data_IF_166548388659
#
_entry.id   IF_166548388659
#
_cell.length_a   1.000
_cell.length_b   1.000
_cell.length_c   1.000
_cell.angle_alpha   90.00
_cell.angle_beta   90.00
_cell.angle_gamma   90.00
#
_symmetry.space_group_name_H-M   'P 1'
#
loop_
_entity.id
_entity.type
_entity.pdbx_description
1 polymer ?
#
# COMPACT_ATOMS: atom_id res chain seq x y z
N UNK A 1 -12.29 17.23 4.30
CA UNK A 1 -12.59 17.08 3.77
C UNK A 1 -13.16 15.26 3.16
N UNK A 2 -13.75 15.31 3.12
CA UNK A 2 -13.75 13.59 2.44
C UNK A 2 -13.76 13.53 0.64
N UNK A 3 -13.28 12.34 0.82
CA UNK A 3 -12.77 12.09 -0.54
C UNK A 3 -14.30 11.67 -2.18
N UNK A 4 -13.51 12.38 -2.57
CA UNK A 4 -14.49 11.76 -4.38
C UNK A 4 -13.72 11.69 -4.97
N UNK A 5 -14.30 10.05 -5.55
CA UNK A 5 -13.97 9.55 -6.60
C UNK A 5 -14.61 9.56 -8.12
N UNK A 6 -13.52 9.85 -9.01
CA UNK A 6 -14.56 10.37 -10.32
C UNK A 6 -13.82 9.34 -11.13
N UNK A 7 -14.80 8.49 -11.13
CA UNK A 7 -14.47 7.57 -12.71
C UNK A 7 -14.95 8.18 -14.17
N UNK A 8 -14.03 8.37 -14.76
CA UNK A 8 -13.97 8.59 -15.77
C UNK A 8 -13.64 7.71 -17.45
N UNK A 9 -13.88 8.35 -18.37
CA UNK A 9 -13.41 7.51 -19.82
C UNK A 9 -14.90 7.06 -20.70
N UNK A 10 -14.52 6.84 -21.89
CA UNK A 10 -15.42 7.08 -22.97
C UNK A 10 -16.71 6.00 -22.57
N UNK A 11 -17.52 6.42 -23.22
CA UNK A 11 -18.85 5.35 -23.22
C UNK A 11 -18.80 3.71 -23.10
N UNK A 12 -19.22 3.08 -22.73
CA UNK A 12 -19.02 1.92 -22.87
C UNK A 12 -17.99 1.18 -22.29
N UNK A 13 -16.93 1.67 -21.85
CA UNK A 13 -15.82 1.76 -20.69
C UNK A 13 -16.04 0.86 -19.20
N UNK A 14 -17.15 1.10 -18.99
CA UNK A 14 -17.91 0.52 -18.04
C UNK A 14 -17.85 1.46 -16.41
N UNK A 15 -18.22 3.20 -16.45
CA UNK A 15 -17.82 3.64 -15.43
C UNK A 15 -18.73 3.41 -14.54
N UNK A 16 -20.15 3.16 -14.75
CA UNK A 16 -21.51 2.99 -13.50
C UNK A 16 -20.93 1.74 -13.06
N UNK A 17 -20.88 0.77 -14.08
CA UNK A 17 -20.80 -0.64 -13.44
C UNK A 17 -19.58 -0.78 -12.14
N UNK A 18 -18.42 0.00 -12.28
CA UNK A 18 -16.98 0.30 -11.61
C UNK A 18 -17.46 1.29 -10.16
N UNK A 19 -18.11 1.73 -10.83
CA UNK A 19 -18.85 2.90 -9.61
C UNK A 19 -19.71 2.51 -8.50
N UNK A 20 -20.88 1.97 -8.79
CA UNK A 20 -21.39 1.62 -7.98
C UNK A 20 -20.79 0.32 -7.55
N UNK A 21 -20.31 -1.12 -8.17
CA UNK A 21 -19.23 -1.69 -7.28
C UNK A 21 -17.93 -0.90 -6.25
N UNK A 22 -17.76 0.01 -6.90
CA UNK A 22 -16.67 0.62 -5.58
C UNK A 22 -17.19 1.29 -4.90
N UNK A 23 -18.53 2.30 -5.03
CA UNK A 23 -19.22 2.92 -3.98
C UNK A 23 -19.87 2.27 -2.80
N UNK A 24 -20.39 1.00 -3.22
CA UNK A 24 -20.86 -0.23 -2.48
C UNK A 24 -19.57 -0.63 -1.21
N UNK A 25 -18.51 -0.46 -1.75
CA UNK A 25 -17.22 -1.31 -0.87
C UNK A 25 -16.62 -0.08 -0.09
N UNK A 26 -16.59 1.53 -0.72
CA UNK A 26 -16.58 2.30 0.54
C UNK A 26 -17.75 2.43 1.31
N UNK A 27 -18.51 2.15 1.22
CA UNK A 27 -19.89 2.88 1.72
C UNK A 27 -20.29 4.22 1.62
N UNK A 28 -20.16 4.76 0.03
CA UNK A 28 -20.24 6.04 -0.42
C UNK A 28 -21.61 5.70 -0.87
N UNK A 29 -22.05 7.23 -1.10
CA UNK A 29 -23.01 7.39 -2.52
C UNK A 29 -22.77 7.20 -3.93
N UNK A 30 -22.85 6.56 -4.62
CA UNK A 30 -22.61 6.74 -6.10
C UNK A 30 -23.34 7.58 -6.79
N UNK A 31 -23.11 8.56 -7.81
CA UNK A 31 -24.02 9.17 -8.93
C UNK A 31 -23.20 8.82 -10.28
N UNK A 32 -24.49 8.84 -11.01
CA UNK A 32 -23.76 9.05 -12.52
C UNK A 32 -24.17 10.82 -13.52
N UNK A 33 -22.44 10.90 -13.76
CA UNK A 33 -23.00 12.57 -14.52
C UNK A 33 -23.81 12.56 -15.37
N UNK A 34 -24.29 11.37 -15.91
CA UNK A 34 -25.48 11.61 -16.92
C UNK A 34 -26.70 11.86 -16.50
N UNK A 35 -27.13 11.78 -15.17
CA UNK A 35 -28.22 12.16 -14.54
C UNK A 35 -28.30 13.73 -14.37
N UNK A 36 -27.71 14.40 -14.35
CA UNK A 36 -27.26 15.92 -14.13
C UNK A 36 -26.73 16.82 -15.47
N UNK A 37 -27.36 16.27 -16.17
CA UNK A 37 -27.19 17.09 -17.61
C UNK A 37 -28.66 18.19 -17.90
N UNK A 38 -28.22 19.27 -18.18
CA UNK A 38 -29.63 19.94 -18.29
C UNK A 38 -30.72 18.99 -19.54
N UNK A 39 -31.72 19.74 -19.50
CA UNK A 39 -33.05 19.41 -20.37
C UNK A 39 -32.34 19.64 -21.73
N UNK A 40 -31.91 20.99 -22.32
CA UNK A 40 -30.96 20.97 -23.65
C UNK A 40 -30.12 19.84 -23.94
N UNK A 41 -29.32 19.22 -22.99
CA UNK A 41 -28.23 18.96 -23.52
C UNK A 41 -28.80 17.16 -23.30
N UNK A 42 -29.70 17.10 -23.23
CA UNK A 42 -31.08 15.28 -22.99
C UNK A 42 -31.53 15.33 -24.72
N UNK A 43 -31.97 16.97 -24.73
CA UNK A 43 -33.01 17.11 -26.52
C UNK A 43 -31.47 17.00 -27.47
N UNK A 44 -30.63 17.37 -27.27
CA UNK A 44 -29.74 17.52 -28.42
C UNK A 44 -29.07 16.14 -28.53
N UNK A 45 -28.18 15.57 -27.54
CA UNK A 45 -27.94 13.89 -27.36
C UNK A 45 -29.06 13.11 -27.70
N UNK A 46 -29.88 13.28 -27.56
CA UNK A 46 -31.82 12.23 -27.93
C UNK A 46 -31.81 12.48 -29.16
N UNK A 47 -31.37 13.46 -29.90
CA UNK A 47 -31.55 13.90 -31.28
C UNK A 47 -30.20 13.32 -32.21
N UNK A 48 -29.41 12.65 -31.49
CA UNK A 48 -27.95 12.30 -32.08
C UNK A 48 -26.63 13.28 -32.36
N UNK A 49 -27.41 14.59 -31.82
CA UNK A 49 -26.18 15.75 -32.26
C UNK A 49 -25.19 15.54 -30.78
N UNK A 50 -23.84 15.38 -30.70
CA UNK A 50 -23.06 15.66 -30.21
C UNK A 50 -23.10 17.15 -29.45
N UNK A 51 -22.86 16.53 -27.94
CA UNK A 51 -22.48 18.22 -27.51
C UNK A 51 -21.00 19.04 -27.31
N UNK A 52 -21.01 20.30 -27.47
CA UNK A 52 -19.92 20.65 -27.63
C UNK A 52 -19.59 21.32 -26.15
N UNK A 53 -18.58 22.27 -26.20
CA UNK A 53 -17.76 22.52 -24.74
C UNK A 53 -18.67 23.57 -23.97
N UNK A 54 -19.50 24.51 -24.79
CA UNK A 54 -20.05 25.53 -24.49
C UNK A 54 -21.53 24.43 -24.05
N UNK A 55 -22.11 23.53 -24.71
CA UNK A 55 -23.15 22.90 -23.88
C UNK A 55 -23.10 21.92 -22.55
N UNK A 56 -21.49 21.69 -22.40
CA UNK A 56 -21.04 20.72 -21.52
C UNK A 56 -20.82 22.09 -20.18
N UNK A 57 -20.97 22.94 -20.49
CA UNK A 57 -20.42 23.91 -19.29
C UNK A 57 -21.25 23.92 -18.17
N UNK A 58 -22.08 24.34 -18.25
CA UNK A 58 -23.75 24.23 -17.28
C UNK A 58 -24.05 22.97 -16.64
N UNK A 59 -23.37 22.10 -17.09
CA UNK A 59 -23.43 20.65 -16.69
C UNK A 59 -22.30 20.61 -15.64
N UNK A 60 -20.98 20.91 -16.28
CA UNK A 60 -19.63 20.94 -15.16
C UNK A 60 -20.07 21.36 -14.20
N UNK A 61 -20.10 22.49 -14.20
CA UNK A 61 -20.31 23.30 -12.88
C UNK A 61 -21.23 22.59 -12.05
N UNK A 62 -23.13 22.09 -12.34
CA UNK A 62 -24.07 21.33 -11.83
C UNK A 62 -22.70 20.51 -11.11
N UNK A 63 -22.05 19.91 -11.71
CA UNK A 63 -20.92 18.80 -11.30
C UNK A 63 -20.29 18.75 -10.05
N UNK A 64 -19.67 20.20 -10.23
CA UNK A 64 -18.75 21.14 -9.62
C UNK A 64 -19.11 21.52 -8.25
N UNK A 65 -20.52 21.47 -8.06
CA UNK A 65 -21.13 22.18 -7.27
C UNK A 65 -21.76 21.30 -6.29
N UNK A 66 -21.95 20.11 -6.77
CA UNK A 66 -22.38 18.86 -6.20
C UNK A 66 -21.28 17.84 -5.54
N UNK A 67 -19.74 18.27 -6.60
CA UNK A 67 -18.83 17.14 -5.69
C UNK A 67 -18.21 18.69 -4.23
N UNK A 68 -18.34 19.54 -4.35
CA UNK A 68 -18.15 20.33 -3.47
C UNK A 68 -18.72 19.79 -1.89
N UNK A 69 -20.42 19.81 -2.32
CA UNK A 69 -21.39 19.25 -1.42
C UNK A 69 -20.86 18.05 -0.81
N UNK A 70 -20.88 17.17 -1.60
CA UNK A 70 -20.22 15.19 -1.48
C UNK A 70 -19.07 15.15 -0.40
N UNK A 71 -18.70 16.84 -0.99
CA UNK A 71 -16.65 16.58 -0.32
C UNK A 71 -17.02 17.30 0.93
N UNK A 72 -18.07 18.26 1.50
CA UNK A 72 -18.30 18.67 2.54
C UNK A 72 -18.97 17.54 3.90
N UNK A 73 -19.58 16.40 3.17
CA UNK A 73 -20.42 15.77 4.24
C UNK A 73 -19.79 14.18 4.09
N UNK A 74 -19.85 13.34 3.45
CA UNK A 74 -19.82 12.13 3.31
C UNK A 74 -18.38 11.53 2.16
N UNK A 75 -18.31 12.04 1.47
CA UNK A 75 -18.12 11.47 0.35
C UNK A 75 -18.59 11.19 -0.92
N UNK A 76 -18.18 10.81 -2.09
CA UNK A 76 -19.30 10.11 -2.96
C UNK A 76 -18.25 9.61 -3.96
N UNK A 77 -18.73 8.51 -5.04
CA UNK A 77 -18.27 7.97 -6.05
C UNK A 77 -19.20 8.92 -7.35
N UNK A 78 -18.61 9.17 -8.47
CA UNK A 78 -18.88 9.77 -9.84
C UNK A 78 -18.21 9.19 -10.91
N UNK A 79 -19.27 8.62 -11.34
CA UNK A 79 -19.16 8.08 -13.40
C UNK A 79 -19.61 9.84 -13.56
N UNK A 80 -18.42 9.90 -14.62
CA UNK A 80 -18.54 11.66 -15.12
C UNK A 80 -17.48 11.03 -16.70
N UNK A 81 -18.32 11.73 -17.97
CA UNK A 81 -17.50 11.94 -18.70
C UNK A 81 -16.64 13.11 -18.90
N UNK A 82 -15.61 12.90 -18.06
CA UNK A 82 -14.48 14.87 -17.82
C UNK A 82 -13.51 14.07 -18.57
N UNK A 83 -13.70 13.97 -20.16
CA UNK A 83 -12.82 13.52 -21.23
C UNK A 83 -11.68 14.66 -21.44
N UNK A 84 -11.99 15.83 -21.73
CA UNK A 84 -10.50 16.59 -21.74
C UNK A 84 -9.82 17.15 -20.50
N UNK A 85 -9.21 17.71 -20.06
CA UNK A 85 -8.15 18.41 -18.91
C UNK A 85 -9.05 19.67 -18.66
N UNK A 86 -9.79 20.63 -19.49
CA UNK A 86 -10.55 21.64 -19.09
C UNK A 86 -11.51 21.60 -18.50
N UNK A 87 -12.16 20.18 -18.70
CA UNK A 87 -13.57 19.78 -17.74
C UNK A 87 -12.97 19.07 -16.54
N UNK A 88 -11.65 18.33 -16.84
CA UNK A 88 -10.84 17.88 -15.07
C UNK A 88 -10.54 19.26 -13.94
N UNK A 89 -9.79 20.27 -14.68
CA UNK A 89 -9.58 21.66 -14.07
C UNK A 89 -11.49 22.00 -13.39
N UNK A 90 -12.18 22.30 -13.94
CA UNK A 90 -13.06 22.69 -13.51
C UNK A 90 -14.11 21.91 -12.46
N UNK A 91 -13.59 20.21 -12.44
CA UNK A 91 -14.39 19.63 -11.41
C UNK A 91 -13.42 19.62 -9.97
N UNK A 92 -12.10 19.93 -10.39
CA UNK A 92 -11.21 19.49 -9.88
C UNK A 92 -10.73 21.22 -8.74
N UNK A 93 -10.78 22.22 -9.06
CA UNK A 93 -10.98 23.23 -8.67
C UNK A 93 -9.98 23.49 -8.01
N UNK A 94 -10.20 24.02 -6.49
CA UNK A 94 -8.60 24.30 -5.52
C UNK A 94 -9.02 22.49 -4.00
N UNK A 95 -9.63 21.82 -4.96
CA UNK A 95 -9.82 21.19 -4.01
C UNK A 95 -8.95 19.52 -3.97
N UNK A 96 -8.53 19.10 -2.64
CA UNK A 96 -7.81 18.49 -2.95
C UNK A 96 -7.88 16.85 -2.32
N UNK A 97 -9.24 16.27 -2.54
CA UNK A 97 -9.67 14.93 -1.88
C UNK A 97 -10.19 14.46 -3.27
N UNK A 98 -9.97 14.81 -4.36
CA UNK A 98 -10.62 14.00 -5.92
C UNK A 98 -9.77 13.16 -6.28
N UNK A 99 -9.88 11.75 -6.53
CA UNK A 99 -9.13 10.64 -7.05
C UNK A 99 -9.66 10.73 -8.11
N UNK A 100 -9.15 10.62 -9.39
CA UNK A 100 -8.95 10.55 -10.11
C UNK A 100 -8.94 9.09 -10.59
N UNK A 101 -10.16 8.53 -11.30
CA UNK A 101 -9.70 6.90 -12.53
C UNK A 101 -10.29 7.22 -13.14
N UNK A 102 -9.09 6.91 -14.56
CA UNK A 102 -9.40 6.29 -15.72
C UNK A 102 -9.84 5.05 -15.98
N UNK A 103 -11.06 4.84 -16.50
CA UNK A 103 -11.32 3.61 -17.33
C UNK A 103 -10.16 3.45 -18.54
N UNK A 104 -9.24 2.98 -18.73
CA UNK A 104 -8.51 2.69 -20.48
C UNK A 104 -8.90 1.38 -20.81
N UNK A 105 -9.19 1.59 -22.15
CA UNK A 105 -8.99 0.59 -23.32
C UNK A 105 -8.89 0.25 -24.58
N UNK A 106 -9.02 -0.07 -25.41
CA UNK A 106 -8.83 -0.02 -27.43
C UNK A 106 -10.03 0.30 -27.02
N UNK A 107 -10.08 1.05 -28.22
CA UNK A 107 -11.01 1.00 -29.27
C UNK A 107 -12.31 0.10 -29.65
N UNK A 108 -11.67 -1.05 -30.33
CA UNK A 108 -12.59 -2.07 -30.88
C UNK A 108 -12.82 -2.95 -29.94
N UNK A 109 -11.88 -2.96 -28.63
CA UNK A 109 -12.88 -3.64 -27.04
C UNK A 109 -14.44 -3.22 -27.09
N UNK A 110 -13.77 -1.87 -26.66
CA UNK A 110 -14.84 -0.71 -26.06
C UNK A 110 -16.49 -1.01 -27.47
N UNK A 111 -15.92 -0.92 -28.78
CA UNK A 111 -17.10 -0.75 -29.63
C UNK A 111 -17.58 -2.23 -29.92
N UNK A 112 -16.91 -3.44 -29.47
CA UNK A 112 -17.63 -4.75 -29.18
C UNK A 112 -18.13 -4.95 -27.96
N UNK A 113 -17.92 -4.31 -27.29
CA UNK A 113 -18.94 -4.24 -25.98
C UNK A 113 -20.19 -3.51 -25.92
N UNK A 114 -20.25 -2.63 -27.02
CA UNK A 114 -21.45 -1.21 -27.26
C UNK A 114 -22.16 -2.15 -28.18
N UNK A 115 -21.86 -2.90 -29.12
CA UNK A 115 -22.24 -3.60 -30.11
C UNK A 115 -23.34 -4.57 -29.56
N UNK A 116 -22.86 -5.41 -28.72
CA UNK A 116 -23.79 -6.27 -28.39
C UNK A 116 -25.01 -5.76 -26.87
N UNK A 117 -25.26 -4.21 -27.46
CA UNK A 117 -26.43 -3.79 -27.13
C UNK A 117 -27.29 -3.00 -28.11
N UNK A 118 -28.85 -3.45 -28.16
CA UNK A 118 -29.10 -2.74 -29.44
C UNK A 118 -28.98 -1.73 -29.67
N UNK A 119 -28.74 -1.61 -31.07
CA UNK A 119 -28.52 -0.13 -31.91
C UNK A 119 -27.42 0.01 -32.57
N UNK A 120 -26.65 -0.59 -33.61
CA UNK A 120 -25.08 -0.03 -33.85
C UNK A 120 -24.76 1.26 -34.33
N UNK A 121 -25.11 1.73 -34.96
CA UNK A 121 -24.74 2.67 -36.09
C UNK A 121 -24.43 4.01 -35.62
N UNK A 122 -25.44 4.27 -34.57
CA UNK A 122 -25.14 5.27 -33.95
C UNK A 122 -24.05 5.45 -32.97
N UNK A 123 -24.53 4.30 -32.07
CA UNK A 123 -22.94 3.97 -30.84
C UNK A 123 -21.55 4.03 -31.38
N UNK A 124 -21.02 3.80 -32.34
CA UNK A 124 -19.75 3.73 -33.26
C UNK A 124 -19.31 5.46 -33.38
N UNK A 125 -19.90 6.43 -34.01
CA UNK A 125 -19.78 7.60 -34.03
C UNK A 125 -19.31 8.23 -32.98
N UNK A 126 -20.46 7.99 -32.47
CA UNK A 126 -20.49 8.55 -31.20
C UNK A 126 -18.88 8.43 -29.96
N UNK A 127 -18.46 7.01 -29.80
CA UNK A 127 -17.36 6.34 -29.61
C UNK A 127 -15.99 6.75 -30.07
N UNK A 128 -15.63 7.02 -31.94
CA UNK A 128 -14.98 7.47 -32.43
C UNK A 128 -14.55 9.10 -31.72
N UNK A 129 -15.76 9.98 -31.64
CA UNK A 129 -15.73 11.23 -31.17
C UNK A 129 -15.44 11.46 -29.62
N UNK A 130 -16.02 10.39 -29.20
CA UNK A 130 -15.17 10.26 -27.57
C UNK A 130 -13.77 9.98 -27.71
N UNK A 131 -13.03 9.09 -28.36
CA UNK A 131 -11.83 9.05 -28.17
C UNK A 131 -10.78 9.61 -28.89
N UNK A 132 -11.79 11.01 -29.41
CA UNK A 132 -10.57 12.27 -30.35
C UNK A 132 -10.85 12.83 -29.39
N UNK A 133 -11.43 13.10 -28.69
CA UNK A 133 -11.10 14.58 -27.31
C UNK A 133 -10.80 14.10 -26.20
N UNK A 134 -10.51 12.61 -25.94
CA UNK A 134 -9.86 11.70 -24.61
C UNK A 134 -8.75 12.35 -24.92
N UNK A 135 -8.17 13.12 -24.02
CA UNK A 135 -6.69 13.68 -22.90
C UNK A 135 -6.57 12.54 -21.81
N UNK A 136 -5.46 12.33 -22.17
CA UNK A 136 -4.79 11.31 -20.63
C UNK A 136 -3.87 12.19 -20.31
N UNK A 137 -4.25 12.61 -18.84
CA UNK A 137 -3.59 13.19 -17.99
C UNK A 137 -2.28 11.90 -17.87
N UNK A 138 -1.02 13.07 -16.44
CA UNK A 138 -0.37 12.44 -16.05
C UNK A 138 -0.33 11.93 -14.45
N UNK A 139 -1.71 12.03 -14.07
CA UNK A 139 -2.27 12.19 -12.85
C UNK A 139 -3.38 10.92 -12.85
N UNK A 140 -3.39 10.62 -11.36
CA UNK A 140 -4.70 9.71 -11.04
C UNK A 140 -4.27 8.25 -11.68
N UNK A 141 -5.27 7.56 -11.08
CA UNK A 141 -4.92 6.04 -11.57
C UNK A 141 -5.23 5.61 -12.75
N UNK A 142 -5.01 4.70 -13.71
CA UNK A 142 -5.54 4.18 -14.90
C UNK A 142 -5.84 2.80 -14.68
N UNK A 143 -6.99 2.44 -14.98
CA UNK A 143 -7.52 1.30 -14.92
C UNK A 143 -7.49 0.46 -16.22
N UNK A 144 -7.19 -0.66 -16.16
CA UNK A 144 -7.29 -1.49 -17.85
C UNK A 144 -8.66 -2.26 -17.17
N UNK A 145 -9.17 -1.41 -18.35
CA UNK A 145 -10.98 -2.16 -18.60
C UNK A 145 -10.83 -3.93 -19.08
N UNK A 146 -9.63 -4.61 -19.56
CA UNK A 146 -9.25 -6.06 -20.40
C UNK A 146 -9.77 -6.62 -18.59
N UNK A 147 -9.06 -6.33 -17.32
CA UNK A 147 -9.61 -6.60 -16.52
C UNK A 147 -11.09 -6.81 -15.89
N UNK A 148 -11.01 -7.98 -15.26
CA UNK A 148 -12.40 -7.78 -14.26
C UNK A 148 -12.95 -7.15 -13.19
N UNK A 149 -13.98 -6.54 -13.04
CA UNK A 149 -15.07 -5.49 -12.64
C UNK A 149 -14.28 -5.59 -10.93
N UNK A 150 -14.36 -6.61 -10.21
CA UNK A 150 -13.72 -7.23 -9.36
C UNK A 150 -11.92 -6.81 -9.10
N UNK A 151 -11.10 -7.17 -9.74
CA UNK A 151 -9.71 -6.75 -10.35
C UNK A 151 -9.96 -5.08 -9.95
N UNK A 152 -10.40 -4.57 -10.66
CA UNK A 152 -10.58 -2.60 -11.45
C UNK A 152 -11.02 -2.60 -10.03
N UNK A 153 -11.66 -2.40 -9.06
CA UNK A 153 -11.80 -2.08 -7.70
C UNK A 153 -11.09 -2.39 -6.68
N UNK A 154 -10.42 -3.51 -6.91
CA UNK A 154 -9.56 -3.92 -5.47
C UNK A 154 -8.20 -2.80 -6.02
N UNK A 155 -7.88 -2.52 -7.17
CA UNK A 155 -6.80 -2.11 -7.54
C UNK A 155 -7.11 -0.63 -7.14
N UNK A 156 -8.24 0.16 -7.76
CA UNK A 156 -8.59 1.70 -7.23
C UNK A 156 -8.64 1.50 -5.69
N UNK A 157 -9.31 0.54 -4.76
CA UNK A 157 -9.18 0.45 -3.49
C UNK A 157 -7.72 0.85 -2.78
N UNK A 158 -6.98 -0.19 -3.58
CA UNK A 158 -5.50 -0.37 -3.36
C UNK A 158 -4.89 1.06 -3.21
N UNK A 159 -4.88 1.44 -4.55
CA UNK A 159 -4.52 2.92 -4.61
C UNK A 159 -4.90 4.32 -3.86
N UNK A 160 -6.05 4.16 -3.72
CA UNK A 160 -6.69 5.04 -3.24
C UNK A 160 -6.71 5.02 -1.63
N UNK A 161 -6.88 4.40 -0.83
CA UNK A 161 -7.07 4.06 0.43
C UNK A 161 -5.16 3.67 1.20
N UNK A 162 -3.97 3.98 0.24
CA UNK A 162 -2.71 4.81 1.00
C UNK A 162 -3.00 6.16 1.43
N UNK A 163 -2.84 5.94 2.75
CA UNK A 163 -3.74 6.28 3.73
C UNK A 163 -2.33 7.10 4.72
N UNK A 164 -1.39 6.22 4.42
CA UNK A 164 -0.27 6.52 5.44
C UNK A 164 1.11 7.28 4.49
N UNK A 165 2.05 8.46 5.01
CA UNK A 165 3.16 8.53 4.50
C UNK A 165 4.43 7.80 4.31
N UNK A 166 4.48 7.08 5.34
CA UNK A 166 5.73 6.21 5.50
C UNK A 166 5.82 4.48 4.80
N UNK A 167 6.38 4.26 4.15
CA UNK A 167 6.91 2.91 3.46
C UNK A 167 6.69 1.72 4.27
N UNK A 168 7.53 1.92 5.56
CA UNK A 168 7.91 0.61 6.23
C UNK A 168 7.94 1.25 8.06
N UNK A 169 7.25 0.42 8.86
CA UNK A 169 6.76 0.57 9.89
C UNK A 169 8.31 -0.62 11.08
N UNK A 170 8.19 0.31 12.12
CA UNK A 170 9.44 -0.48 13.15
C UNK A 170 9.01 -0.48 14.81
N UNK A 171 8.24 -1.37 15.29
CA UNK A 171 7.79 -1.70 16.38
C UNK A 171 9.00 -1.97 17.47
N UNK A 172 9.45 -1.29 18.30
CA UNK A 172 10.36 -1.77 19.56
C UNK A 172 11.95 -1.53 19.00
N UNK A 173 12.24 0.13 19.89
CA UNK A 173 13.59 0.76 19.67
C UNK A 173 14.95 0.71 20.53
N UNK A 174 14.68 -0.81 20.63
CA UNK A 174 15.81 -1.27 21.53
C UNK A 174 16.85 -1.36 20.32
N UNK A 175 18.36 -1.69 20.78
CA UNK A 175 19.35 -1.57 20.24
C UNK A 175 19.15 -1.90 18.84
N UNK A 176 18.93 -3.11 18.48
CA UNK A 176 18.73 -3.68 16.82
C UNK A 176 17.57 -2.77 16.60
N UNK A 177 16.34 -2.66 16.88
CA UNK A 177 15.38 -1.85 16.07
C UNK A 177 15.67 -0.32 16.23
N UNK A 178 16.31 0.11 17.04
CA UNK A 178 16.84 1.54 16.56
C UNK A 178 18.62 1.26 15.59
N UNK A 179 19.04 0.42 15.63
CA UNK A 179 19.95 0.25 14.38
C UNK A 179 19.37 0.26 12.91
N UNK A 180 18.51 -0.76 12.95
CA UNK A 180 17.80 -1.10 11.87
C UNK A 180 17.11 0.09 11.30
N UNK A 181 16.16 0.39 12.07
CA UNK A 181 15.04 1.94 11.39
C UNK A 181 16.45 2.83 10.93
N UNK A 182 17.56 3.30 11.38
CA UNK A 182 19.06 4.04 11.13
C UNK A 182 19.21 3.65 9.80
N UNK A 183 19.00 2.41 9.53
CA UNK A 183 19.55 1.49 7.99
C UNK A 183 18.50 1.77 6.89
N UNK A 184 17.01 1.63 7.41
CA UNK A 184 16.09 1.76 6.75
C UNK A 184 16.09 2.95 5.94
N UNK A 185 16.22 4.40 6.86
CA UNK A 185 16.50 5.58 6.55
C UNK A 185 17.34 6.09 5.63
N UNK A 186 18.24 5.35 6.37
CA UNK A 186 19.76 5.56 5.10
C UNK A 186 19.59 5.40 3.72
N UNK A 187 18.29 4.43 3.53
CA UNK A 187 18.06 3.98 2.17
C UNK A 187 17.21 5.08 1.51
N UNK A 188 16.42 5.87 2.78
CA UNK A 188 15.74 6.82 2.02
C UNK A 188 14.22 6.45 1.63
N UNK A 189 13.77 5.32 2.50
CA UNK A 189 12.55 5.07 2.80
C UNK A 189 12.09 6.13 4.19
N UNK A 190 10.67 6.36 3.71
CA UNK A 190 10.03 7.21 4.43
C UNK A 190 9.27 5.89 6.14
N UNK A 191 10.10 6.27 7.11
CA UNK A 191 9.66 5.79 8.23
C UNK A 191 9.26 6.07 9.48
N UNK A 192 7.68 5.21 9.52
CA UNK A 192 7.33 5.47 11.15
C UNK A 192 8.12 4.38 12.35
N UNK A 193 8.30 4.82 13.36
CA UNK A 193 8.85 4.01 14.18
C UNK A 193 7.55 4.00 15.86
N UNK A 194 7.59 3.46 16.32
CA UNK A 194 6.38 2.82 17.64
C UNK A 194 7.39 2.44 18.35
N UNK A 195 7.53 3.10 20.44
CA UNK A 195 7.90 1.99 20.87
C UNK A 195 7.07 2.63 22.27
N UNK A 196 6.86 1.56 23.17
CA UNK A 196 6.22 2.46 24.67
C UNK A 196 6.67 3.04 25.54
N UNK A 197 5.89 3.93 25.70
CA UNK A 197 6.57 5.02 26.79
C UNK A 197 6.21 4.99 27.85
N UNK A 198 6.13 3.86 28.80
CA UNK A 198 6.29 3.32 30.06
C UNK A 198 7.63 2.75 30.55
N UNK A 199 8.08 3.10 32.36
CA UNK A 199 9.20 2.54 33.02
C UNK A 199 10.43 2.89 32.13
N UNK A 200 11.86 1.80 32.07
CA UNK A 200 13.09 2.27 31.31
C UNK A 200 12.73 2.22 29.60
N UNK A 201 11.48 2.03 29.04
CA UNK A 201 11.27 2.39 27.80
C UNK A 201 11.34 3.71 27.13
N UNK A 202 10.75 4.77 28.27
CA UNK A 202 10.76 5.98 28.08
C UNK A 202 12.20 6.83 27.35
N UNK A 203 12.78 6.18 28.14
CA UNK A 203 14.48 6.76 27.43
C UNK A 203 14.95 6.22 26.14
N UNK A 204 14.40 5.24 25.44
CA UNK A 204 14.75 4.55 24.24
C UNK A 204 13.85 5.43 23.27
N UNK A 205 13.02 5.91 23.12
CA UNK A 205 11.97 6.93 22.20
C UNK A 205 12.79 8.33 22.30
N UNK A 206 13.03 8.64 23.57
CA UNK A 206 13.84 9.96 23.45
C UNK A 206 15.29 9.80 22.64
N UNK A 207 15.91 9.11 23.44
CA UNK A 207 17.22 8.89 22.43
C UNK A 207 17.32 8.44 20.83
N UNK A 208 16.31 8.56 20.45
CA UNK A 208 15.85 7.48 18.99
C UNK A 208 15.61 8.78 18.83
N UNK A 209 14.62 9.94 19.14
CA UNK A 209 14.15 11.18 18.60
C UNK A 209 15.51 12.62 18.05
N UNK A 210 16.60 11.74 19.35
CA UNK A 210 17.68 12.85 19.14
C UNK A 210 18.34 12.21 17.96
N UNK A 211 19.09 10.75 18.21
CA UNK A 211 19.68 10.16 16.79
C UNK A 211 18.92 10.41 15.64
N UNK A 212 17.34 10.26 15.57
CA UNK A 212 17.50 10.76 14.00
C UNK A 212 16.88 11.89 14.10
N UNK A 213 17.03 13.01 14.64
CA UNK A 213 16.92 14.67 14.17
C UNK A 213 17.34 14.98 13.09
N UNK A 214 18.36 14.46 12.30
CA UNK A 214 18.60 14.62 10.95
C UNK A 214 17.70 14.28 10.05
N UNK A 215 17.07 13.01 10.10
CA UNK A 215 16.02 12.67 8.88
C UNK A 215 14.84 13.20 8.86
N UNK A 216 14.86 14.19 7.12
CA UNK A 216 13.38 14.50 7.21
C UNK A 216 12.31 13.66 6.80
N UNK A 217 12.58 12.28 6.79
CA UNK A 217 11.31 11.27 6.47
C UNK A 217 11.04 10.31 7.91
N UNK A 218 11.45 10.79 8.58
CA UNK A 218 10.69 10.05 10.14
C UNK A 218 9.71 10.32 11.02
N UNK A 219 9.31 9.17 11.40
CA UNK A 219 8.10 9.51 12.52
C UNK A 219 7.79 8.86 13.18
N UNK A 220 7.96 9.69 14.90
CA UNK A 220 8.02 8.33 16.22
C UNK A 220 6.80 8.80 16.72
N UNK A 221 6.02 7.81 17.09
CA UNK A 221 4.46 7.57 17.71
C UNK A 221 5.04 6.79 19.27
N UNK A 222 4.30 7.24 20.49
CA UNK A 222 4.05 6.90 21.34
C UNK A 222 2.72 6.12 21.40
N UNK A 223 2.04 6.26 20.40
CA UNK A 223 0.29 5.64 20.40
C UNK A 223 0.25 4.88 18.90
N UNK A 224 -0.03 3.59 18.81
CA UNK A 224 0.19 2.33 17.91
C UNK A 224 -0.88 2.69 17.31
N UNK A 225 -2.28 3.26 17.80
CA UNK A 225 -3.49 3.29 16.45
C UNK A 225 -2.90 4.52 15.36
N UNK A 226 -2.36 5.44 16.13
CA UNK A 226 -1.01 6.52 15.00
C UNK A 226 -0.31 6.35 14.46
N UNK A 227 0.71 5.27 15.23
CA UNK A 227 1.69 4.51 13.85
C UNK A 227 0.86 3.78 13.16
N UNK A 228 0.00 2.75 12.97
CA UNK A 228 -0.38 2.27 12.24
C UNK A 228 -1.28 3.02 11.29
N UNK A 229 -1.67 4.28 11.47
CA UNK A 229 -2.59 4.81 10.26
C UNK A 229 -1.45 5.85 9.46
N UNK A 230 -0.44 5.94 10.24
CA UNK A 230 0.69 6.78 9.29
C UNK A 230 1.26 5.71 8.23
N UNK A 231 0.82 4.51 7.70
CA UNK A 231 1.76 3.87 6.92
C UNK A 231 0.97 3.74 5.97
N UNK A 232 1.68 3.44 4.48
CA UNK A 232 0.82 3.11 3.41
C UNK A 232 0.81 1.84 3.58
N UNK A 233 -0.26 1.28 2.84
CA UNK A 233 -1.12 0.35 2.51
C UNK A 233 -0.42 -0.58 1.13
N UNK A 234 -0.23 -1.97 1.28
CA UNK A 234 -0.34 -2.69 2.03
C UNK A 234 0.86 -2.36 3.06
N UNK A 235 0.20 -2.23 4.77
CA UNK A 235 1.56 -1.70 5.61
C UNK A 235 2.12 -3.21 5.90
N UNK A 236 3.47 -2.38 5.87
CA UNK A 236 5.25 -2.92 6.55
C UNK A 236 5.42 -2.72 8.14
N UNK A 237 4.87 -4.25 8.90
CA UNK A 237 5.28 -3.81 9.97
C UNK A 237 6.43 -4.51 11.33
N UNK A 238 7.87 -4.38 10.87
CA UNK A 238 8.63 -4.68 11.57
C UNK A 238 8.98 -5.26 12.78
N UNK A 239 8.80 -6.08 13.70
CA UNK A 239 8.91 -6.41 15.31
C UNK A 239 10.13 -6.82 15.21
N UNK A 240 10.65 -5.77 16.30
CA UNK A 240 11.87 -5.57 16.81
C UNK A 240 12.05 -5.91 18.04
N UNK A 241 11.55 -6.90 18.85
CA UNK A 241 11.21 -6.72 20.14
C UNK A 241 11.28 -8.31 20.72
N UNK A 242 11.57 -8.74 22.01
CA UNK A 242 11.77 -9.81 22.93
C UNK A 242 10.90 -11.12 22.28
N UNK A 243 11.26 -11.82 21.68
CA UNK A 243 10.44 -12.71 21.78
C UNK A 243 9.81 -13.92 22.62
N UNK A 244 8.23 -14.46 22.26
CA UNK A 244 7.30 -14.94 23.53
C UNK A 244 6.21 -13.61 23.68
N UNK A 245 5.52 -13.97 24.37
CA UNK A 245 4.65 -13.12 24.73
C UNK A 245 4.64 -11.91 24.67
N UNK A 246 5.59 -10.64 24.48
CA UNK A 246 5.62 -9.90 24.32
C UNK A 246 5.10 -9.43 22.77
N UNK A 247 5.59 -10.36 21.98
CA UNK A 247 5.73 -10.99 20.31
C UNK A 247 3.84 -10.80 20.30
N UNK A 248 3.47 -11.80 20.82
CA UNK A 248 2.26 -12.05 20.44
C UNK A 248 1.07 -10.95 21.00
N UNK A 249 1.42 -10.99 22.58
CA UNK A 249 0.67 -8.61 22.55
C UNK A 249 0.33 -8.27 22.11
N UNK A 250 1.25 -8.15 21.06
CA UNK A 250 1.69 -6.73 20.09
C UNK A 250 0.90 -6.92 18.87
N UNK A 251 1.15 -8.95 18.09
CA UNK A 251 0.14 -8.89 17.21
C UNK A 251 -1.33 -9.12 17.59
N UNK A 252 -1.50 -9.60 18.53
CA UNK A 252 -3.01 -9.46 19.23
C UNK A 252 -3.68 -8.34 19.05
N UNK A 253 -2.96 -7.44 18.89
CA UNK A 253 -3.52 -5.93 19.27
C UNK A 253 -3.42 -5.41 17.90
N UNK A 254 -2.44 -5.70 17.17
CA UNK A 254 -2.49 -5.01 15.36
C UNK A 254 -3.46 -5.60 14.76
N UNK A 255 -4.43 -6.71 15.31
CA UNK A 255 -5.47 -7.71 14.53
C UNK A 255 -6.01 -6.73 14.54
N UNK A 256 -6.78 -6.19 15.20
CA UNK A 256 -7.86 -4.77 15.18
C UNK A 256 -7.20 -3.51 14.37
N UNK A 257 -6.02 -3.03 14.07
CA UNK A 257 -5.91 -1.69 13.56
C UNK A 257 -5.45 -2.74 12.05
N UNK A 258 -5.15 -3.20 11.61
CA UNK A 258 -4.66 -3.62 10.27
C UNK A 258 -5.98 -4.27 9.29
N UNK A 259 -5.60 -3.92 7.89
CA UNK A 259 -6.62 -4.17 7.17
C UNK A 259 -6.03 -5.79 6.52
N UNK A 260 -7.03 -6.49 5.54
CA UNK A 260 -6.01 -7.39 4.54
C UNK A 260 -5.12 -7.30 3.74
N UNK A 261 -3.94 -7.96 3.63
CA UNK A 261 -2.88 -7.95 3.02
C UNK A 261 -2.37 -7.26 2.89
N UNK A 262 -2.11 -6.36 4.57
CA UNK A 262 -1.53 -5.94 5.72
C UNK A 262 -0.23 -7.18 6.21
N UNK A 263 1.03 -6.86 5.91
CA UNK A 263 2.19 -7.77 6.50
C UNK A 263 2.81 -7.47 7.45
N UNK A 264 2.90 -8.26 8.93
CA UNK A 264 3.84 -8.47 10.16
C UNK A 264 5.02 -9.00 9.96
N UNK A 265 5.90 -8.69 10.09
CA UNK A 265 7.42 -9.21 9.95
C UNK A 265 8.19 -9.27 11.03
N UNK A 266 8.33 -10.22 11.90
CA UNK A 266 8.97 -10.70 12.98
C UNK A 266 10.28 -10.61 12.70
N UNK A 267 11.07 -9.67 13.26
CA UNK A 267 12.49 -9.84 13.33
C UNK A 267 13.27 -10.44 14.49
N UNK A 268 12.58 -10.49 15.38
CA UNK A 268 13.18 -11.59 16.68
C UNK A 268 14.34 -12.54 16.50
N UNK A 269 14.34 -13.46 17.35
CA UNK A 269 14.74 -15.09 17.18
C UNK A 269 14.10 -15.71 18.16
N UNK A 270 12.46 -15.79 17.41
CA UNK A 270 11.39 -16.38 17.80
C UNK A 270 11.45 -18.11 17.49
N UNK A 271 11.31 -19.03 18.20
CA UNK A 271 11.07 -20.40 17.75
C UNK A 271 10.16 -20.57 16.64
N UNK A 272 10.75 -21.51 15.49
CA UNK A 272 9.70 -21.18 14.31
C UNK A 272 8.34 -21.88 14.31
N UNK A 273 8.04 -22.76 14.79
CA UNK A 273 6.61 -23.20 15.46
C UNK A 273 6.11 -22.61 15.48
N UNK A 274 6.41 -21.18 16.32
CA UNK A 274 5.49 -20.29 17.14
C UNK A 274 5.05 -19.42 16.35
N UNK A 275 6.22 -19.32 15.15
CA UNK A 275 5.92 -18.39 13.93
C UNK A 275 4.33 -18.96 12.82
N UNK A 276 4.99 -20.59 12.79
CA UNK A 276 3.84 -21.19 11.80
C UNK A 276 2.50 -21.16 12.81
N UNK A 277 2.50 -21.09 14.24
CA UNK A 277 1.22 -20.81 14.97
C UNK A 277 0.27 -19.58 14.67
N UNK A 278 0.83 -18.42 14.79
CA UNK A 278 1.05 -17.34 14.42
C UNK A 278 0.40 -17.17 12.93
N UNK A 279 0.75 -17.39 12.18
CA UNK A 279 0.84 -17.47 10.83
C UNK A 279 -0.74 -18.36 10.48
N UNK A 280 -1.07 -19.48 11.23
CA UNK A 280 -2.47 -19.80 10.92
C UNK A 280 -3.52 -18.98 11.53
N UNK A 281 -2.68 -17.99 12.55
CA UNK A 281 -4.06 -17.43 13.23
C UNK A 281 -4.39 -16.35 12.57
N UNK A 282 -3.48 -15.75 11.56
CA UNK A 282 -3.52 -14.30 10.92
C UNK A 282 -3.96 -14.74 9.47
N UNK A 283 -4.41 -16.03 9.11
CA UNK A 283 -4.79 -16.17 7.62
C UNK A 283 -6.34 -16.16 8.17
N UNK A 284 -6.82 -16.14 9.24
CA UNK A 284 -8.51 -15.62 8.96
C UNK A 284 -8.88 -14.13 8.93
N UNK A 285 -7.51 -13.38 9.24
CA UNK A 285 -8.05 -11.36 8.66
C UNK A 285 -7.15 -11.39 7.45
N UNK A 286 -6.73 -12.64 6.56
CA UNK A 286 -6.36 -12.20 5.33
C UNK A 286 -4.84 -11.03 5.89
N UNK A 287 -3.85 -11.04 6.84
CA UNK A 287 -2.79 -10.88 7.24
C UNK A 287 -1.41 -11.41 7.06
N UNK A 288 -0.71 -10.92 6.41
CA UNK A 288 0.28 -11.57 5.93
C UNK A 288 1.30 -11.63 7.47
N UNK A 289 1.90 -12.80 7.54
CA UNK A 289 3.01 -13.00 8.62
C UNK A 289 4.52 -13.82 8.20
N UNK A 290 5.65 -12.48 8.33
CA UNK A 290 7.00 -13.24 7.77
C UNK A 290 7.63 -13.58 9.06
N UNK A 291 8.52 -14.48 9.35
CA UNK A 291 9.22 -14.82 10.21
C UNK A 291 10.89 -14.92 9.80
N UNK A 292 11.38 -13.77 10.04
CA UNK A 292 12.83 -13.20 9.75
C UNK A 292 13.94 -12.78 10.39
N UNK A 293 14.55 -14.24 10.48
CA UNK A 293 16.05 -14.26 10.96
C UNK A 293 16.78 -12.98 10.29
N UNK A 294 17.27 -12.03 11.64
CA UNK A 294 18.42 -11.23 11.18
C UNK A 294 19.42 -10.98 11.88
N UNK A 295 20.43 -11.24 11.41
CA UNK A 295 22.21 -11.53 12.35
C UNK A 295 22.84 -10.27 11.65
N UNK A 296 23.95 -10.20 12.44
CA UNK A 296 24.90 -9.29 12.24
C UNK A 296 25.68 -8.48 13.61
N UNK A 297 24.54 -8.00 14.27
CA UNK A 297 24.44 -7.76 15.72
C UNK A 297 24.17 -6.36 15.53
N UNK A 298 24.62 -5.25 16.41
CA UNK A 298 23.84 -4.06 16.53
C UNK A 298 24.62 -3.36 15.07
N UNK A 299 26.15 -3.67 14.99
CA UNK A 299 26.66 -2.86 13.68
C UNK A 299 26.52 -2.99 12.28
N UNK A 300 25.90 -5.01 11.98
CA UNK A 300 24.95 -5.18 11.18
C UNK A 300 23.71 -4.86 11.13
N UNK A 301 22.96 -4.61 12.02
CA UNK A 301 21.78 -3.97 11.83
C UNK A 301 21.81 -2.53 11.29
N UNK A 302 22.59 -1.85 11.81
CA UNK A 302 23.06 -0.58 10.78
C UNK A 302 23.97 0.04 9.98
N UNK A 303 24.41 -1.08 9.34
CA UNK A 303 24.82 -1.21 7.46
C UNK A 303 24.82 -2.30 6.92
N UNK A 304 24.20 -3.01 7.31
CA UNK A 304 24.11 -4.35 6.37
C UNK A 304 23.70 -5.41 7.31
N UNK A 305 22.55 -6.46 8.08
CA UNK A 305 22.80 -7.63 8.57
C UNK A 305 22.61 -8.29 7.61
N UNK A 306 22.33 -9.76 7.60
CA UNK A 306 22.10 -10.85 6.94
C UNK A 306 20.58 -10.93 7.21
N UNK A 307 19.64 -11.75 6.62
CA UNK A 307 18.16 -11.39 6.82
C UNK A 307 17.36 -12.32 5.64
N UNK A 308 16.93 -13.33 6.71
CA UNK A 308 16.32 -14.79 6.29
C UNK A 308 14.65 -14.46 6.46
N UNK A 309 13.85 -14.02 5.70
CA UNK A 309 12.61 -14.08 5.69
C UNK A 309 11.90 -15.39 5.18
N UNK A 310 11.35 -15.90 5.92
CA UNK A 310 10.11 -17.10 5.54
C UNK A 310 8.87 -17.14 6.21
N UNK A 311 7.76 -17.11 5.02
CA UNK A 311 6.42 -17.05 5.62
C UNK A 311 5.44 -17.61 3.82
N UNK A 312 4.48 -16.73 3.53
CA UNK A 312 4.04 -16.75 2.35
C UNK A 312 4.82 -15.95 1.23
N UNK A 313 5.35 -16.49 0.18
CA UNK A 313 6.03 -15.93 -0.90
C UNK A 313 5.39 -14.34 -1.67
N UNK A 314 3.83 -14.83 -1.50
CA UNK A 314 2.95 -13.13 -1.91
C UNK A 314 3.41 -12.20 -0.97
N UNK A 315 3.51 -12.42 0.53
CA UNK A 315 3.86 -11.59 1.52
C UNK A 315 4.70 -11.36 1.29
N UNK A 316 6.03 -11.72 0.72
CA UNK A 316 7.62 -11.52 0.43
C UNK A 316 8.06 -10.85 -0.14
N UNK A 317 7.01 -10.84 -1.55
CA UNK A 317 7.10 -10.06 -2.36
C UNK A 317 6.63 -8.20 -1.87
N UNK A 318 5.40 -8.06 -1.08
CA UNK A 318 5.72 -6.83 -0.17
C UNK A 318 6.08 -6.17 0.34
N UNK A 319 7.31 -6.95 0.89
CA UNK A 319 8.41 -6.36 1.82
C UNK A 319 9.41 -6.40 1.10
N UNK A 320 9.84 -7.20 0.51
CA UNK A 320 11.20 -7.37 -0.30
C UNK A 320 12.32 -6.37 -0.47
N UNK A 321 11.73 -5.38 -0.90
CA UNK A 321 12.22 -4.54 -1.59
C UNK A 321 13.10 -3.28 -0.24
N UNK A 322 12.54 -3.26 0.98
CA UNK A 322 12.71 -3.20 2.05
C UNK A 322 14.28 -4.01 2.57
N UNK A 323 13.68 -4.86 2.60
CA UNK A 323 14.57 -6.04 3.06
C UNK A 323 15.61 -6.09 2.47
N UNK A 324 15.96 -6.58 0.51
CA UNK A 324 16.91 -6.21 0.38
C UNK A 324 17.88 -5.28 0.37
N UNK A 325 17.23 -4.21 0.47
CA UNK A 325 17.78 -2.73 0.37
C UNK A 325 18.65 -2.51 1.76
N UNK A 326 18.20 -3.34 2.92
CA UNK A 326 19.26 -2.81 4.13
C UNK A 326 20.37 -4.00 4.30
N UNK A 327 20.02 -5.36 3.51
CA UNK A 327 20.91 -6.11 3.66
C UNK A 327 22.21 -5.87 3.32
N UNK A 328 23.35 -6.41 3.89
CA UNK A 328 24.95 -6.51 3.84
C UNK A 328 24.40 -7.03 1.86
N UNK A 329 25.30 -7.06 1.24
CA UNK A 329 25.77 -7.29 -0.03
C UNK A 329 27.38 -8.47 -0.08
N UNK A 330 26.88 -9.10 -0.63
CA UNK A 330 28.23 -10.34 -0.93
C UNK A 330 29.25 -9.57 -2.07
N UNK A 331 30.38 -10.32 -2.41
CA UNK A 331 31.55 -9.95 -3.26
C UNK A 331 31.06 -9.72 -4.51
N UNK A 332 29.52 -10.16 -5.10
CA UNK A 332 29.22 -9.78 -6.51
C UNK A 332 28.13 -8.74 -6.25
N UNK A 333 27.88 -7.93 -5.15
CA UNK A 333 26.81 -6.79 -5.30
C UNK A 333 25.22 -7.52 -5.02
N UNK A 334 25.46 -8.65 -4.64
CA UNK A 334 23.98 -9.41 -4.33
C UNK A 334 23.39 -8.96 -2.65
N UNK A 335 21.92 -8.88 -2.28
CA UNK A 335 21.81 -9.31 -1.33
C UNK A 335 21.61 -10.33 -0.45
N UNK A 336 22.27 -10.00 0.69
CA UNK A 336 22.38 -11.30 2.14
C UNK A 336 20.67 -11.38 2.40
N UNK A 337 19.78 -11.13 1.84
CA UNK A 337 18.20 -11.42 1.95
C UNK A 337 18.16 -12.28 1.02
N UNK A 338 17.10 -13.35 0.90
CA UNK A 338 16.35 -13.93 -0.28
C UNK A 338 15.29 -14.87 0.31
N UNK A 339 14.37 -14.89 -0.30
CA UNK A 339 13.01 -16.13 0.31
C UNK A 339 13.68 -17.48 0.73
N UNK A 340 13.45 -17.58 2.14
CA UNK A 340 14.00 -18.95 2.80
C UNK A 340 12.81 -20.12 2.19
N UNK A 341 11.89 -20.30 2.45
CA UNK A 341 10.81 -20.82 2.31
C UNK A 341 9.38 -20.53 3.12
N UNK A 342 8.34 -21.51 3.12
CA UNK A 342 7.13 -21.57 3.54
C UNK A 342 7.12 -21.03 5.33
N UNK A 343 6.34 -20.91 5.45
CA UNK A 343 5.88 -21.44 7.48
C UNK A 343 7.13 -20.73 8.07
N UNK A 344 7.68 -21.50 9.19
CA UNK A 344 8.86 -20.69 10.40
C UNK A 344 9.87 -21.01 9.36
N UNK A 345 10.16 -21.15 8.10
CA UNK A 345 11.59 -21.61 7.45
C UNK A 345 12.60 -20.36 7.92
N UNK A 346 12.78 -19.58 7.85
CA UNK A 346 12.96 -18.23 8.16
C UNK A 346 13.86 -18.13 9.42
N UNK A 347 12.79 -18.19 10.50
CA UNK A 347 13.06 -18.40 11.66
C UNK A 347 14.15 -19.69 11.76
N UNK A 348 13.67 -21.30 11.56
CA UNK A 348 14.63 -22.26 11.39
C UNK A 348 16.12 -21.76 10.95
N UNK A 349 16.17 -21.37 10.00
CA UNK A 349 17.43 -21.36 8.99
C UNK A 349 18.22 -20.11 10.15
N UNK A 350 17.65 -19.09 10.95
CA UNK A 350 18.16 -18.43 12.17
C UNK A 350 18.35 -19.09 13.42
N UNK A 351 18.13 -20.06 13.99
CA UNK A 351 18.17 -20.95 14.35
C UNK A 351 19.24 -22.03 14.30
N UNK A 352 19.18 -22.65 13.44
CA UNK A 352 20.39 -23.40 12.33
C UNK A 352 21.61 -22.44 12.90
N UNK A 353 22.00 -21.17 11.77
CA UNK A 353 22.92 -20.37 12.06
C UNK A 353 23.39 -20.06 13.30
N UNK A 354 22.70 -19.82 14.20
CA UNK A 354 22.90 -19.33 15.36
C UNK A 354 23.50 -21.13 16.27
N UNK A 355 23.47 -22.27 15.83
CA UNK A 355 24.13 -23.44 16.12
C UNK A 355 25.62 -23.08 15.77
N UNK A 356 25.22 -23.27 14.66
CA UNK A 356 26.78 -23.35 14.22
C UNK A 356 27.98 -21.93 14.69
N UNK A 357 27.30 -21.18 14.72
CA UNK A 357 28.05 -19.68 15.67
C UNK A 357 28.46 -20.74 17.32
N UNK A 358 27.71 -21.09 18.12
CA UNK A 358 27.92 -21.65 18.96
C UNK A 358 29.23 -22.37 18.94
N UNK A 359 29.32 -23.37 17.81
CA UNK A 359 29.93 -24.49 17.38
C UNK A 359 31.20 -23.51 16.90
N UNK A 360 31.44 -23.06 16.09
CA UNK A 360 32.97 -22.37 15.77
C UNK A 360 33.31 -21.66 16.83
N UNK A 361 32.48 -20.68 18.41
CA UNK A 361 32.91 -20.11 19.21
C UNK A 361 33.76 -21.24 19.88
N UNK A 362 33.36 -22.27 20.57
CA UNK A 362 33.71 -23.38 21.18
C UNK A 362 35.20 -23.56 20.41
N UNK A 363 34.90 -24.30 19.22
CA UNK A 363 36.02 -24.65 18.43
C UNK A 363 37.30 -23.77 18.65
N UNK A 364 36.93 -22.21 18.71
CA UNK A 364 37.91 -21.71 18.64
C UNK A 364 38.60 -21.17 20.37
N UNK A 365 38.17 -21.89 20.70
CA UNK A 365 38.00 -21.40 22.37
C UNK A 365 38.85 -22.72 22.69
N UNK A 366 38.32 -23.75 22.39
CA UNK A 366 39.80 -24.90 22.65
C UNK A 366 40.82 -25.04 21.84
N UNK A 367 40.80 -24.32 20.63
CA UNK A 367 41.96 -24.12 19.89
C UNK A 367 42.96 -23.07 20.58
N UNK A 368 42.70 -22.35 21.43
CA UNK A 368 43.36 -20.94 22.07
C UNK A 368 43.31 -21.47 23.84
N UNK A 369 42.79 -22.59 23.97
CA UNK A 369 43.51 -23.23 25.46
C UNK A 369 44.58 -24.23 25.20
N UNK A 370 44.22 -24.87 23.78
CA UNK A 370 45.60 -26.18 23.50
C UNK A 370 46.84 -24.97 23.10
N UNK A 371 46.68 -24.02 22.66
CA UNK A 371 47.73 -22.96 22.53
C UNK A 371 48.27 -22.75 23.57
N UNK A 372 47.56 -22.12 24.91
CA UNK A 372 47.75 -21.28 25.98
C UNK A 372 48.97 -22.07 26.91
N UNK A 373 47.89 -23.49 27.16
CA UNK A 373 48.78 -24.51 27.79
C UNK A 373 49.46 -25.49 27.25
N UNK A 374 50.39 -25.04 25.96
CA UNK A 374 51.77 -25.72 25.31
C UNK A 374 52.33 -24.25 25.80
#
# INVERSE_FOLDING_TARGET
MKPVYIIYGVSGSGKSTIGRLLAEKLHLPFYDGDDFHPEANIAKMSEGTPLNDEDRLPWLQTLSDNIAAWSSERGAVLACSALKERYREILQGERKSIFWILLSGEFNLISKRMSDRDDHFMKKEMLLSQFEILEIPSYGLKADITQSPSQIVNQILSETQKTGTSDFGVIGLGVMGSSISLNILDKGFHLSVYNRAEGNEAELIKKFREKSSEYPHINVFEDLSRFVNSLQSPRKILLMIKAGKATESVVSTLISLLDENDVIIDGGNSFYKITEEIQAQLDDYGIGYIGCGISGGEKGARFGPSIMPGGDPHDYEVVKEVLESISAKDADGNPCCTYIGTGGAGHFVKMVHNGIEYAEMQLLAEIYQLMKVR
#
